data_IF_009648922988
#
_entry.id   IF_009648922988
#
_cell.length_a   1.000
_cell.length_b   1.000
_cell.length_c   1.000
_cell.angle_alpha   90.00
_cell.angle_beta   90.00
_cell.angle_gamma   90.00
#
_symmetry.space_group_name_H-M   'P 1'
#
loop_
_entity.id
_entity.type
_entity.pdbx_description
1 polymer ?
#
# COMPACT_ATOMS: atom_id res chain seq x y z
N UNK A 1 -6.12 -13.13 -6.88
CA UNK A 1 -5.33 -12.13 -7.13
C UNK A 1 -5.48 -11.35 -5.67
N UNK A 2 -4.77 -11.68 -4.65
CA UNK A 2 -4.47 -10.72 -3.64
C UNK A 2 -4.19 -9.24 -3.37
N UNK A 3 -3.34 -9.12 -4.03
CA UNK A 3 -1.92 -7.98 -4.14
C UNK A 3 -3.03 -6.60 -5.30
N UNK A 4 -3.52 -7.26 -6.05
CA UNK A 4 -4.28 -6.72 -7.25
C UNK A 4 -5.66 -5.69 -6.70
N UNK A 5 -6.39 -6.44 -5.68
CA UNK A 5 -7.58 -5.98 -4.53
C UNK A 5 -7.03 -5.29 -3.08
N UNK A 6 -5.86 -5.96 -3.09
CA UNK A 6 -5.49 -4.99 -1.58
C UNK A 6 -4.72 -3.97 -1.44
N UNK A 7 -3.59 -4.00 -2.41
CA UNK A 7 -2.59 -3.21 -2.82
C UNK A 7 -2.49 -2.00 -4.29
N UNK A 8 -2.47 -2.67 -5.36
CA UNK A 8 -2.18 -1.80 -6.61
C UNK A 8 -3.59 -1.14 -7.13
N UNK A 9 -4.90 -1.68 -6.58
CA UNK A 9 -5.86 -0.79 -6.74
C UNK A 9 -6.08 0.35 -5.92
N UNK A 10 -6.03 0.48 -4.21
CA UNK A 10 -5.74 1.48 -3.73
C UNK A 10 -4.64 2.36 -3.65
N UNK A 11 -3.38 1.92 -4.57
CA UNK A 11 -2.21 2.78 -4.71
C UNK A 11 -2.52 3.10 -5.35
N UNK A 12 -3.16 2.94 -7.02
CA UNK A 12 -3.81 4.15 -8.26
C UNK A 12 -4.47 4.68 -7.57
N UNK A 13 -5.67 4.29 -6.84
CA UNK A 13 -6.60 5.37 -6.18
C UNK A 13 -5.70 6.74 -5.72
N UNK A 14 -5.32 6.02 -4.51
CA UNK A 14 -4.77 7.00 -3.47
C UNK A 14 -3.98 8.38 -4.40
N UNK A 15 -3.05 7.57 -5.35
CA UNK A 15 -1.85 8.25 -6.26
C UNK A 15 -3.23 9.37 -7.33
N UNK A 16 -4.09 8.90 -7.66
CA UNK A 16 -5.31 9.74 -8.61
C UNK A 16 -5.59 10.99 -7.68
N UNK A 17 -5.66 10.82 -6.48
CA UNK A 17 -6.73 11.32 -5.75
C UNK A 17 -5.52 12.58 -5.34
N UNK A 18 -4.59 12.43 -5.00
CA UNK A 18 -3.23 12.97 -4.03
C UNK A 18 -3.25 14.65 -4.20
N UNK A 19 -3.30 14.93 -5.45
CA UNK A 19 -3.67 16.26 -5.70
C UNK A 19 -5.11 16.89 -4.69
N UNK A 20 -5.77 16.55 -4.85
CA UNK A 20 -7.40 16.56 -3.93
C UNK A 20 -7.70 16.36 -3.18
N UNK A 21 -6.32 15.40 -2.60
CA UNK A 21 -6.02 15.40 -0.92
C UNK A 21 -5.40 16.61 -0.11
N UNK A 22 -4.64 16.70 -1.18
CA UNK A 22 -3.46 17.92 -0.66
C UNK A 22 -4.21 19.18 -0.31
N UNK A 23 -4.85 19.62 -1.31
CA UNK A 23 -5.78 20.82 -1.71
C UNK A 23 -6.45 20.68 -0.50
N UNK A 24 -6.97 20.07 -0.06
CA UNK A 24 -8.16 20.08 1.27
C UNK A 24 -7.92 19.80 2.55
N UNK A 25 -6.12 20.20 2.94
CA UNK A 25 -5.65 20.39 3.67
C UNK A 25 -6.69 20.61 4.50
N UNK A 26 -6.81 20.17 6.43
CA UNK A 26 -6.03 19.31 7.00
C UNK A 26 -6.63 17.93 6.19
N UNK A 27 -6.19 16.66 5.78
CA UNK A 27 -6.41 15.53 5.77
C UNK A 27 -5.23 14.29 5.95
N UNK A 28 -5.75 13.23 6.03
CA UNK A 28 -5.45 11.81 6.25
C UNK A 28 -5.56 10.73 4.99
N UNK A 29 -4.35 9.73 4.59
CA UNK A 29 -4.70 8.90 4.40
C UNK A 29 -4.32 7.69 5.11
N UNK A 30 -5.51 7.12 5.33
CA UNK A 30 -5.33 5.34 6.18
C UNK A 30 -5.34 4.31 5.25
N UNK A 31 -4.43 3.44 5.32
CA UNK A 31 -3.94 2.41 4.37
C UNK A 31 -4.07 0.80 5.83
N UNK A 32 -5.64 0.44 5.63
CA UNK A 32 -5.68 -0.65 6.12
C UNK A 32 -4.38 -1.98 6.39
N UNK A 33 -3.69 -2.38 7.43
CA UNK A 33 -2.99 -3.45 7.03
C UNK A 33 -3.60 -4.78 8.19
N UNK A 34 -2.47 -5.48 8.38
CA UNK A 34 -2.89 -6.89 9.07
C UNK A 34 -1.71 -7.39 9.88
N UNK A 35 -1.96 -8.08 10.90
CA UNK A 35 -0.41 -8.51 11.77
C UNK A 35 0.34 -9.97 10.23
N UNK A 36 -0.56 -10.55 9.94
CA UNK A 36 -0.14 -11.21 8.75
C UNK A 36 1.30 -10.79 7.80
N UNK A 37 1.13 -9.65 8.17
CA UNK A 37 2.59 -8.90 7.27
C UNK A 37 4.03 -9.42 8.11
N UNK A 38 3.71 -9.49 9.28
CA UNK A 38 4.88 -9.53 9.67
C UNK A 38 5.98 -10.58 9.28
N UNK A 39 5.51 -11.69 8.95
CA UNK A 39 6.23 -12.74 8.32
C UNK A 39 6.70 -12.62 6.50
N UNK A 40 5.68 -11.92 5.71
CA UNK A 40 6.10 -11.47 4.67
C UNK A 40 6.96 -11.02 3.95
N UNK A 41 7.96 -11.95 2.76
CA UNK A 41 8.73 -10.92 2.00
C UNK A 41 8.00 -10.63 0.29
N UNK A 42 8.09 -9.49 0.21
CA UNK A 42 7.86 -8.97 -1.66
C UNK A 42 9.05 -9.50 -2.15
N UNK A 43 8.43 -10.39 -3.41
CA UNK A 43 8.84 -10.73 -4.68
C UNK A 43 8.76 -10.04 -5.21
N UNK A 44 9.67 -8.82 -6.36
CA UNK A 44 9.27 -7.93 -7.01
C UNK A 44 9.46 -8.80 -8.24
N UNK A 45 10.03 -9.53 -8.32
CA UNK A 45 10.38 -10.58 -9.93
C UNK A 45 8.77 -11.42 -10.06
N UNK A 46 8.31 -11.56 -9.04
CA UNK A 46 6.78 -11.93 -8.73
C UNK A 46 5.56 -11.46 -7.88
N UNK A 47 5.39 -10.12 -8.23
CA UNK A 47 4.10 -9.83 -7.66
C UNK A 47 3.03 -10.41 -6.98
N UNK A 48 2.54 -10.81 -8.55
CA UNK A 48 1.18 -11.25 -8.49
C UNK A 48 1.34 -13.27 -7.95
N UNK A 49 2.20 -13.65 -7.62
CA UNK A 49 2.23 -14.95 -7.00
C UNK A 49 1.91 -15.98 -8.76
N UNK A 50 2.14 -15.54 -9.98
CA UNK A 50 1.88 -16.41 -10.98
C UNK A 50 2.33 -17.42 -11.19
N UNK A 51 4.35 -17.64 -10.75
CA UNK A 51 4.96 -19.12 -11.11
C UNK A 51 4.49 -20.05 -9.99
N UNK A 52 3.88 -19.55 -8.26
CA UNK A 52 3.46 -20.24 -7.49
C UNK A 52 2.35 -19.54 -6.20
N UNK A 53 1.47 -20.17 -6.16
CA UNK A 53 0.11 -19.27 -5.38
C UNK A 53 -0.18 -20.22 -4.35
N UNK A 54 0.20 -19.04 -3.21
CA UNK A 54 -0.12 -19.50 -1.57
C UNK A 54 -1.32 -18.48 -1.35
N UNK A 55 -2.50 -18.76 -1.23
CA UNK A 55 -3.38 -17.62 -0.33
C UNK A 55 -2.88 -16.51 0.48
N UNK A 56 -2.39 -17.82 1.90
CA UNK A 56 -1.56 -17.10 3.25
C UNK A 56 -0.73 -16.32 2.71
N UNK A 57 0.17 -16.40 1.97
CA UNK A 57 1.28 -16.04 1.49
C UNK A 57 1.23 -14.59 0.61
N UNK A 58 0.24 -14.85 -0.12
CA UNK A 58 -0.23 -13.72 -1.22
C UNK A 58 -0.87 -12.51 -0.53
N UNK A 59 -1.94 -13.35 0.51
CA UNK A 59 -2.35 -12.19 1.27
C UNK A 59 -1.24 -11.41 2.53
N UNK A 60 -0.32 -11.86 2.80
CA UNK A 60 0.64 -11.37 3.95
C UNK A 60 1.46 -10.47 3.30
N UNK A 61 1.82 -11.09 1.81
CA UNK A 61 2.38 -9.93 0.86
C UNK A 61 1.71 -8.67 0.44
N UNK A 62 0.52 -8.87 -0.01
CA UNK A 62 -0.21 -7.56 0.15
C UNK A 62 -0.33 -6.59 1.47
N UNK A 63 -0.32 -6.82 2.69
CA UNK A 63 -0.62 -6.38 3.89
C UNK A 63 1.15 -5.67 3.94
N UNK A 64 1.72 -6.54 3.66
CA UNK A 64 3.22 -5.55 3.65
C UNK A 64 3.28 -4.46 2.72
N UNK A 65 2.58 -4.91 1.50
CA UNK A 65 2.86 -3.97 0.40
C UNK A 65 2.28 -2.61 1.13
N UNK A 66 1.07 -2.54 1.46
CA UNK A 66 0.41 -1.20 2.36
C UNK A 66 1.05 -0.79 3.37
N UNK A 67 1.98 -1.47 4.10
CA UNK A 67 2.70 -0.65 5.27
C UNK A 67 4.08 -0.14 5.04
N UNK A 68 4.61 -0.57 3.31
CA UNK A 68 5.97 -0.11 2.74
C UNK A 68 5.57 1.11 2.21
N UNK A 69 3.90 1.19 1.41
CA UNK A 69 3.44 2.06 0.44
C UNK A 69 3.29 3.59 1.78
N UNK A 70 2.36 3.46 2.93
CA UNK A 70 2.09 4.13 3.89
C UNK A 70 3.49 5.32 4.01
N UNK A 71 4.76 4.41 4.39
CA UNK A 71 5.49 4.86 4.65
C UNK A 71 6.84 5.49 4.04
N UNK A 72 6.56 5.19 2.66
CA UNK A 72 7.24 5.73 0.84
C UNK A 72 6.21 7.05 0.94
N UNK A 73 5.03 6.99 1.07
CA UNK A 73 4.43 7.91 1.30
C UNK A 73 4.41 9.45 1.73
N UNK A 74 4.65 8.57 3.21
CA UNK A 74 4.92 9.60 4.34
C UNK A 74 6.07 10.51 4.00
N UNK A 75 6.90 9.48 3.77
CA UNK A 75 8.49 10.55 3.11
C UNK A 75 8.12 11.19 2.37
N UNK A 76 7.46 10.74 0.73
CA UNK A 76 7.76 11.53 -0.21
C UNK A 76 6.26 12.93 -0.16
N UNK A 77 5.45 12.68 1.03
CA UNK A 77 4.99 13.84 1.50
C UNK A 77 5.43 14.67 2.34
N UNK A 78 6.61 14.82 2.80
CA UNK A 78 7.33 15.58 3.80
C UNK A 78 7.59 16.49 3.44
N UNK A 79 6.59 17.79 4.36
CA UNK A 79 6.66 18.71 3.35
C UNK A 79 5.23 19.58 3.10
N UNK A 80 4.00 18.88 3.22
CA UNK A 80 2.84 18.98 2.38
C UNK A 80 2.23 18.77 3.93
N UNK A 81 1.07 19.73 4.04
CA UNK A 81 0.33 20.22 5.00
C UNK A 81 -0.93 18.65 5.46
N UNK A 82 -0.69 17.17 4.40
CA UNK A 82 -1.36 16.59 5.03
C UNK A 82 -0.03 15.49 5.65
N UNK A 83 0.37 15.97 7.06
CA UNK A 83 0.93 15.24 8.12
C UNK A 83 0.20 15.51 9.08
N UNK A 84 -0.82 15.02 9.91
CA UNK A 84 -0.90 14.48 11.44
C UNK A 84 -1.92 12.95 11.26
#
# INVERSE_FOLDING_TARGET
>A
MQIGVNHFGHFLFTCLLLPRIISSAPARIINLSSVAHLGAKLNFEDMNCERYYNSVTAYARSKLANILFTKELAIRLKGDSCLY
#
